data_IF_387165968683
#
_entry.id   IF_387165968683
#
_cell.length_a   1.000
_cell.length_b   1.000
_cell.length_c   1.000
_cell.angle_alpha   90.00
_cell.angle_beta   90.00
_cell.angle_gamma   90.00
#
_symmetry.space_group_name_H-M   'P 1'
#
loop_
_entity.id
_entity.type
_entity.pdbx_description
1 polymer ?
#
# COMPACT_ATOMS: atom_id res chain seq x y z
N UNK A 1 19.28 24.38 62.98
CA UNK A 1 18.58 24.41 63.92
C UNK A 1 18.53 25.49 64.46
N UNK A 2 16.67 25.52 64.57
CA UNK A 2 16.07 26.24 66.00
C UNK A 2 14.35 25.83 65.44
N UNK A 3 13.71 25.29 66.09
CA UNK A 3 12.59 24.61 66.53
C UNK A 3 11.79 26.69 67.02
N UNK A 4 10.68 26.63 66.17
CA UNK A 4 9.05 26.71 67.08
C UNK A 4 8.35 27.19 66.45
N UNK A 5 7.39 26.17 65.49
CA UNK A 5 6.10 26.07 66.06
C UNK A 5 4.46 27.28 66.48
N UNK A 6 3.67 27.56 65.93
CA UNK A 6 2.25 28.23 66.77
C UNK A 6 1.22 27.36 65.47
N UNK A 7 0.22 26.44 65.92
CA UNK A 7 -1.11 26.49 66.42
C UNK A 7 -1.87 26.55 65.28
N UNK A 8 -2.67 26.00 65.54
CA UNK A 8 -4.48 25.54 66.22
C UNK A 8 -5.52 24.87 65.33
N UNK A 9 -5.69 23.93 66.08
CA UNK A 9 -6.87 22.50 65.30
C UNK A 9 -7.86 23.47 65.84
N UNK A 10 -8.90 23.33 64.98
CA UNK A 10 -10.18 23.24 65.49
C UNK A 10 -11.62 22.55 64.32
N UNK A 11 -12.53 22.03 64.81
CA UNK A 11 -13.54 21.28 63.81
C UNK A 11 -14.24 22.21 63.82
N UNK A 12 -15.01 22.12 62.54
CA UNK A 12 -16.62 21.67 62.37
C UNK A 12 -16.89 21.59 60.78
N UNK A 13 -17.65 20.28 60.86
CA UNK A 13 -19.06 20.37 59.54
C UNK A 13 -20.06 21.16 59.77
N UNK A 14 -21.33 21.07 59.28
CA UNK A 14 -21.24 21.81 57.66
C UNK A 14 -22.04 22.25 57.29
N UNK A 15 -22.21 23.78 57.02
CA UNK A 15 -23.48 24.37 56.06
C UNK A 15 -23.72 24.99 54.98
N UNK A 16 -24.83 24.38 54.29
CA UNK A 16 -25.01 24.36 53.18
C UNK A 16 -24.87 26.28 52.71
N UNK A 17 -24.67 26.37 51.79
CA UNK A 17 -24.58 27.76 51.09
C UNK A 17 -24.65 27.19 49.92
N UNK A 18 -25.94 27.35 49.24
CA UNK A 18 -26.03 27.25 47.54
C UNK A 18 -25.17 28.28 46.71
N UNK A 19 -24.18 27.74 46.01
CA UNK A 19 -23.77 29.13 45.08
C UNK A 19 -24.41 28.06 43.82
N UNK A 20 -25.29 27.74 42.96
CA UNK A 20 -25.30 27.68 41.90
C UNK A 20 -25.33 28.04 40.83
N UNK A 21 -24.09 28.06 40.08
CA UNK A 21 -24.18 28.21 38.49
C UNK A 21 -23.52 27.30 37.64
N UNK A 22 -24.28 26.37 37.42
CA UNK A 22 -23.89 26.06 35.90
C UNK A 22 -22.16 25.50 35.64
N UNK A 23 -21.69 24.57 36.26
CA UNK A 23 -20.71 23.82 35.46
C UNK A 23 -21.00 23.14 34.95
N UNK A 24 -21.35 22.74 33.47
CA UNK A 24 -21.15 22.33 32.06
C UNK A 24 -20.07 21.15 32.65
N UNK A 25 -20.79 19.96 33.13
CA UNK A 25 -20.18 18.56 32.81
C UNK A 25 -19.35 18.38 31.22
N UNK A 26 -18.52 18.69 30.78
CA UNK A 26 -17.90 18.65 30.15
C UNK A 26 -17.60 17.17 29.40
N UNK A 27 -18.70 16.67 28.96
CA UNK A 27 -19.29 15.17 28.79
C UNK A 27 -17.20 14.95 28.00
N UNK A 28 -16.78 13.93 27.82
CA UNK A 28 -15.48 13.58 27.32
C UNK A 28 -16.40 13.36 26.01
N UNK A 29 -15.51 13.85 24.55
CA UNK A 29 -15.92 14.19 23.28
C UNK A 29 -16.83 12.33 22.97
N UNK A 30 -17.92 12.42 22.48
CA UNK A 30 -18.34 11.33 21.94
C UNK A 30 -17.61 11.07 20.75
N UNK A 31 -16.61 10.15 20.99
CA UNK A 31 -16.50 9.72 19.98
C UNK A 31 -16.99 9.38 18.47
N UNK A 32 -17.31 10.46 17.56
CA UNK A 32 -18.49 10.02 16.69
C UNK A 32 -17.55 9.26 15.76
N UNK A 33 -18.12 7.83 15.49
CA UNK A 33 -17.61 7.01 14.72
C UNK A 33 -17.69 8.16 13.24
N UNK A 34 -16.40 8.45 12.74
CA UNK A 34 -15.91 8.94 11.50
C UNK A 34 -16.37 8.54 10.46
N UNK A 35 -17.08 8.49 9.29
CA UNK A 35 -17.53 7.86 8.32
C UNK A 35 -17.11 8.68 7.20
N UNK A 36 -15.79 8.38 6.23
CA UNK A 36 -15.72 9.31 5.61
C UNK A 36 -16.61 9.28 4.06
N UNK A 37 -17.19 10.10 3.38
CA UNK A 37 -17.99 10.12 2.61
C UNK A 37 -17.41 10.10 1.47
N UNK A 38 -17.19 8.76 0.95
CA UNK A 38 -16.38 8.61 -0.66
C UNK A 38 -18.19 8.60 -1.04
N UNK A 39 -18.35 9.00 -2.75
CA UNK A 39 -19.93 9.29 -3.07
C UNK A 39 -19.21 8.30 -4.46
N UNK A 40 -20.20 7.51 -5.07
CA UNK A 40 -19.75 6.97 -6.35
C UNK A 40 -20.89 8.28 -7.48
N UNK A 41 -20.74 8.40 -8.34
CA UNK A 41 -21.00 9.27 -9.01
C UNK A 41 -21.91 8.69 -9.81
N UNK A 42 -23.40 9.32 -10.19
CA UNK A 42 -24.04 8.54 -11.36
C UNK A 42 -23.46 8.54 -12.97
N UNK A 43 -23.41 7.50 -13.36
CA UNK A 43 -23.04 7.38 -15.11
C UNK A 43 -21.64 6.92 -15.01
N UNK A 44 -20.97 5.71 -14.55
CA UNK A 44 -20.01 5.23 -15.12
C UNK A 44 -20.03 4.45 -16.28
N UNK A 45 -18.69 4.13 -17.42
CA UNK A 45 -18.78 3.55 -18.47
C UNK A 45 -18.16 2.17 -18.36
N UNK A 46 -18.54 1.06 -19.46
CA UNK A 46 -18.07 -0.14 -19.20
C UNK A 46 -17.72 -0.53 -21.23
N UNK A 47 -16.96 -1.05 -21.12
CA UNK A 47 -16.27 -1.71 -22.64
C UNK A 47 -16.47 -2.78 -22.20
N UNK A 48 -17.11 -3.80 -23.60
CA UNK A 48 -17.76 -5.07 -23.73
C UNK A 48 -16.66 -5.95 -23.26
N UNK A 49 -16.48 -7.07 -22.66
CA UNK A 49 -15.77 -8.31 -22.91
C UNK A 49 -15.61 -8.96 -24.50
N UNK A 50 -14.38 -9.22 -24.95
CA UNK A 50 -14.60 -9.62 -26.90
C UNK A 50 -14.81 -11.04 -26.86
N UNK A 51 -15.47 -11.03 -27.57
CA UNK A 51 -16.17 -12.38 -27.87
C UNK A 51 -14.82 -13.90 -27.89
N UNK A 52 -13.73 -13.55 -28.60
CA UNK A 52 -12.81 -14.21 -28.49
C UNK A 52 -11.91 -15.00 -27.55
N UNK A 53 -12.29 -14.46 -26.04
CA UNK A 53 -12.11 -15.25 -25.10
C UNK A 53 -12.54 -16.16 -24.42
N UNK A 54 -11.66 -17.46 -25.04
CA UNK A 54 -12.42 -18.76 -24.73
C UNK A 54 -12.83 -19.02 -23.11
N UNK A 55 -13.79 -19.99 -22.92
CA UNK A 55 -13.77 -20.69 -21.44
C UNK A 55 -12.14 -20.97 -21.00
N UNK A 56 -12.14 -20.84 -19.78
CA UNK A 56 -10.81 -21.59 -19.68
C UNK A 56 -9.91 -21.03 -19.59
N UNK A 57 -9.93 -19.37 -20.59
CA UNK A 57 -8.87 -18.63 -20.42
C UNK A 57 -8.87 -17.62 -18.58
N UNK A 58 -7.62 -17.18 -18.41
CA UNK A 58 -7.41 -16.58 -16.85
C UNK A 58 -6.79 -14.96 -16.90
N UNK A 59 -7.95 -14.46 -17.62
CA UNK A 59 -6.80 -12.90 -18.25
C UNK A 59 -6.97 -12.36 -16.36
N UNK A 60 -6.26 -11.17 -16.33
CA UNK A 60 -5.63 -10.57 -15.44
C UNK A 60 -6.78 -8.99 -15.64
N UNK A 61 -7.59 -8.96 -14.75
CA UNK A 61 -8.09 -7.79 -14.08
C UNK A 61 -7.15 -6.79 -13.43
N UNK A 62 -6.66 -5.74 -13.73
CA UNK A 62 -6.48 -4.81 -13.23
C UNK A 62 -6.83 -3.28 -13.04
N UNK A 63 -7.23 -3.25 -11.21
CA UNK A 63 -8.14 -2.25 -10.68
C UNK A 63 -7.09 -1.03 -9.94
N UNK A 64 -7.32 0.00 -11.00
CA UNK A 64 -6.34 1.47 -10.60
C UNK A 64 -7.49 2.45 -9.96
N UNK A 65 -6.94 2.94 -9.00
CA UNK A 65 -7.50 4.53 -8.76
C UNK A 65 -6.23 5.33 -8.82
N UNK A 66 -7.11 6.17 -10.29
CA UNK A 66 -6.21 7.51 -10.99
C UNK A 66 -7.13 8.95 -10.20
N UNK A 67 -6.28 9.88 -10.04
CA UNK A 67 -6.69 11.25 -9.44
C UNK A 67 -6.68 12.18 -11.18
N UNK A 68 -6.57 11.80 -12.30
CA UNK A 68 -6.38 12.60 -13.35
C UNK A 68 -6.17 12.10 -14.64
N UNK A 69 -7.27 12.43 -15.26
CA UNK A 69 -7.40 11.74 -16.88
C UNK A 69 -5.96 11.54 -17.44
N UNK A 70 -5.12 12.45 -17.84
CA UNK A 70 -4.03 12.36 -18.59
C UNK A 70 -3.42 10.84 -18.06
N UNK A 71 -3.13 10.81 -16.94
CA UNK A 71 -2.65 9.39 -16.16
C UNK A 71 -3.03 8.43 -16.33
N UNK A 72 -4.56 8.15 -16.52
CA UNK A 72 -5.50 7.08 -16.97
C UNK A 72 -5.14 6.83 -18.34
N UNK A 73 -5.46 7.97 -19.37
CA UNK A 73 -5.21 7.40 -20.71
C UNK A 73 -3.31 7.17 -20.81
N UNK A 74 -2.79 7.57 -20.14
CA UNK A 74 -1.56 7.19 -20.44
C UNK A 74 -0.87 5.39 -20.35
N UNK A 75 -2.03 5.73 -18.89
CA UNK A 75 -2.07 3.81 -18.59
C UNK A 75 -2.29 2.82 -19.80
N UNK A 76 -4.00 3.08 -20.17
CA UNK A 76 -3.93 2.26 -21.38
C UNK A 76 -3.61 2.35 -22.47
N UNK A 77 -2.84 3.53 -22.76
CA UNK A 77 -2.09 3.20 -23.83
C UNK A 77 -0.92 2.50 -23.88
N UNK A 78 -0.04 2.34 -22.77
CA UNK A 78 0.73 1.48 -22.01
C UNK A 78 0.80 -0.37 -22.15
N UNK A 79 -0.64 -0.60 -21.79
CA UNK A 79 -1.41 -1.78 -21.81
C UNK A 79 -1.49 -2.16 -23.20
N UNK A 80 -2.30 -1.02 -24.56
CA UNK A 80 -2.32 -1.39 -25.27
C UNK A 80 -1.00 -1.64 -26.35
N UNK A 81 -0.34 -1.30 -26.04
CA UNK A 81 1.22 -1.30 -26.60
C UNK A 81 2.17 -2.40 -25.93
N UNK A 82 1.78 -2.93 -24.97
CA UNK A 82 2.17 -3.90 -24.25
C UNK A 82 1.50 -5.36 -24.77
N UNK A 83 0.29 -5.11 -25.45
CA UNK A 83 -0.67 -6.51 -26.00
C UNK A 83 0.09 -6.65 -27.35
N UNK A 84 1.59 -5.78 -27.91
CA UNK A 84 2.21 -6.51 -29.16
C UNK A 84 2.38 -8.04 -29.39
N UNK A 85 2.92 -8.35 -28.22
CA UNK A 85 3.46 -9.57 -28.13
C UNK A 85 2.65 -10.17 -26.67
N UNK A 86 1.74 -10.63 -26.78
CA UNK A 86 1.40 -11.33 -25.11
C UNK A 86 -0.46 -12.50 -25.19
N UNK A 87 -0.30 -13.17 -24.90
CA UNK A 87 -0.93 -14.14 -24.65
C UNK A 87 -1.76 -14.53 -23.16
N UNK A 88 -1.77 -13.47 -22.51
CA UNK A 88 -2.18 -12.90 -21.01
C UNK A 88 -3.32 -11.85 -21.75
N UNK A 89 -4.42 -12.49 -21.70
CA UNK A 89 -5.54 -11.40 -22.09
C UNK A 89 -5.78 -10.11 -20.55
N UNK A 90 -5.85 -9.17 -21.08
CA UNK A 90 -6.08 -7.97 -19.69
C UNK A 90 -7.10 -7.27 -19.91
N UNK A 91 -7.71 -6.94 -18.72
CA UNK A 91 -8.75 -5.62 -18.59
C UNK A 91 -8.22 -4.70 -17.66
N UNK A 92 -9.24 -3.99 -17.88
CA UNK A 92 -8.81 -2.54 -16.77
C UNK A 92 -9.92 -2.02 -16.10
N UNK A 93 -9.73 -2.19 -14.87
CA UNK A 93 -10.65 -0.97 -13.91
C UNK A 93 -10.69 0.25 -13.72
N UNK A 94 -10.75 0.95 -13.86
CA UNK A 94 -10.26 2.47 -13.87
C UNK A 94 -11.41 3.39 -12.72
N UNK A 95 -10.69 3.60 -11.37
CA UNK A 95 -11.69 4.62 -10.62
C UNK A 95 -11.16 6.06 -10.78
N UNK A 96 -11.58 6.64 -11.54
CA UNK A 96 -11.62 8.01 -11.20
C UNK A 96 -12.01 8.95 -10.29
N UNK A 97 -11.12 10.00 -9.78
CA UNK A 97 -11.32 10.57 -8.31
C UNK A 97 -11.53 11.70 -9.46
N UNK A 98 -12.18 12.66 -8.43
CA UNK A 98 -11.96 14.14 -8.68
C UNK A 98 -12.58 14.84 -6.70
N UNK A 99 -11.54 16.22 -6.91
CA UNK A 99 -11.59 16.89 -5.59
C UNK A 99 -12.30 17.64 -5.49
N UNK A 100 -13.56 18.13 -5.32
CA UNK A 100 -14.19 19.10 -5.39
C UNK A 100 -15.76 18.90 -5.64
N UNK A 101 -16.75 19.95 -5.08
CA UNK A 101 -18.34 19.50 -5.87
C UNK A 101 -18.90 19.92 -6.80
N UNK A 102 -17.80 20.08 -8.22
CA UNK A 102 -18.51 20.12 -9.58
C UNK A 102 -17.66 18.64 -10.00
N UNK A 103 -17.08 17.53 -9.12
CA UNK A 103 -16.40 16.64 -9.56
C UNK A 103 -17.73 15.61 -10.52
N UNK A 104 -19.15 15.78 -10.28
CA UNK A 104 -20.07 14.77 -11.01
C UNK A 104 -20.16 15.24 -12.05
N UNK A 105 -19.43 16.33 -13.18
CA UNK A 105 -19.99 17.24 -14.39
C UNK A 105 -18.95 16.31 -15.28
N UNK A 106 -17.96 16.70 -14.33
CA UNK A 106 -16.16 16.39 -15.69
C UNK A 106 -15.99 15.17 -15.72
N UNK A 107 -15.90 14.25 -14.56
CA UNK A 107 -15.36 13.14 -14.36
C UNK A 107 -16.71 12.12 -14.63
N UNK A 108 -17.72 11.96 -15.61
CA UNK A 108 -18.81 11.33 -15.85
C UNK A 108 -18.11 11.22 -17.32
N UNK A 109 -17.88 12.45 -18.14
CA UNK A 109 -17.61 12.38 -19.25
C UNK A 109 -16.21 11.51 -19.73
N UNK A 110 -15.23 12.20 -18.27
CA UNK A 110 -13.91 11.88 -18.82
C UNK A 110 -13.83 10.17 -18.70
N UNK A 111 -14.47 9.71 -17.99
CA UNK A 111 -14.77 8.61 -17.61
C UNK A 111 -15.46 7.69 -18.88
N UNK A 112 -16.36 8.17 -19.56
CA UNK A 112 -17.00 7.58 -20.64
C UNK A 112 -16.23 7.73 -21.58
N UNK A 113 -14.98 8.67 -22.27
CA UNK A 113 -14.09 8.84 -23.22
C UNK A 113 -13.25 8.17 -22.54
N UNK A 114 -12.70 7.39 -21.52
CA UNK A 114 -11.58 6.17 -21.23
C UNK A 114 -12.31 5.01 -21.72
N UNK A 115 -13.32 5.07 -21.02
CA UNK A 115 -14.20 3.49 -21.87
C UNK A 115 -14.08 3.34 -23.31
N UNK A 116 -14.38 4.23 -23.95
CA UNK A 116 -14.36 4.51 -25.63
C UNK A 116 -12.67 4.47 -25.75
N UNK A 117 -12.10 4.76 -25.50
CA UNK A 117 -10.58 4.91 -25.49
C UNK A 117 -10.35 3.43 -25.71
N UNK A 118 -11.02 2.40 -24.41
CA UNK A 118 -10.56 1.21 -24.09
C UNK A 118 -11.03 0.15 -25.30
N UNK A 119 -12.54 0.59 -25.33
CA UNK A 119 -13.06 -0.01 -26.41
C UNK A 119 -12.63 0.19 -27.47
N UNK A 120 -11.62 1.69 -28.59
CA UNK A 120 -11.11 1.67 -29.64
C UNK A 120 -10.05 -0.07 -29.59
N UNK A 121 -9.45 0.80 -28.69
CA UNK A 121 -8.12 -0.37 -28.43
C UNK A 121 -8.26 -2.15 -28.36
N UNK A 122 -9.98 -2.61 -27.87
CA UNK A 122 -9.72 -3.59 -27.78
C UNK A 122 -9.46 -3.97 -26.43
N UNK A 123 -9.57 -3.12 -25.43
CA UNK A 123 -9.04 -3.38 -23.94
C UNK A 123 -10.25 -3.36 -23.40
N UNK A 124 -10.66 -4.86 -22.66
CA UNK A 124 -11.83 -4.59 -21.76
C UNK A 124 -11.43 -3.90 -20.84
N UNK A 125 -12.65 -3.65 -19.95
CA UNK A 125 -12.87 -2.97 -18.94
C UNK A 125 -13.96 -2.03 -18.52
N UNK A 126 -13.78 -1.08 -17.02
CA UNK A 126 -14.52 -0.10 -17.19
C UNK A 126 -13.84 1.04 -16.38
N UNK A 127 -15.13 2.49 -16.24
CA UNK A 127 -14.43 3.55 -15.50
C UNK A 127 -15.47 3.73 -15.10
N UNK A 128 -15.37 4.28 -13.22
CA UNK A 128 -16.46 4.62 -12.48
C UNK A 128 -15.66 5.92 -11.72
N UNK A 129 -16.34 7.20 -11.55
CA UNK A 129 -16.21 8.35 -11.79
C UNK A 129 -16.81 8.25 -9.69
N UNK A 130 -16.01 8.57 -8.90
CA UNK A 130 -16.18 9.14 -7.61
C UNK A 130 -15.25 10.37 -7.32
N UNK A 131 -15.93 10.35 -6.07
CA UNK A 131 -15.65 12.47 -5.50
C UNK A 131 -15.51 11.52 -3.84
N UNK A 132 -13.96 12.08 -3.54
CA UNK A 132 -13.33 11.96 -2.01
C UNK A 132 -13.10 13.90 -1.96
N UNK A 133 -13.34 13.84 -0.54
CA UNK A 133 -12.40 14.49 -0.06
C UNK A 133 -11.57 15.00 1.43
N UNK A 134 -10.21 15.14 1.53
CA UNK A 134 -9.24 14.40 2.45
C UNK A 134 -9.93 14.65 3.80
N UNK A 135 -9.58 14.16 4.90
CA UNK A 135 -10.06 14.08 6.11
C UNK A 135 -9.16 15.03 7.05
N UNK A 136 -8.15 15.62 6.67
CA UNK A 136 -7.51 16.95 7.04
C UNK A 136 -6.91 18.13 6.44
N UNK A 137 -7.66 19.20 7.19
CA UNK A 137 -6.88 20.93 6.73
C UNK A 137 -6.23 21.09 7.21
N UNK A 138 -5.09 20.16 7.94
CA UNK A 138 -3.74 20.09 8.87
C UNK A 138 -2.64 19.78 7.39
N UNK A 139 -2.05 20.81 7.57
CA UNK A 139 -0.48 20.25 5.94
C UNK A 139 0.63 19.08 6.62
N UNK A 140 0.64 18.91 7.80
CA UNK A 140 1.26 18.37 8.31
C UNK A 140 0.95 16.47 8.69
N UNK A 141 -0.69 16.31 8.73
CA UNK A 141 -1.16 15.20 8.43
C UNK A 141 -1.22 14.78 7.29
N UNK A 142 0.22 14.71 6.57
CA UNK A 142 0.27 14.39 4.84
C UNK A 142 0.24 12.21 5.22
N UNK A 143 -0.54 11.97 5.24
CA UNK A 143 -0.90 10.66 5.44
C UNK A 143 -2.16 10.16 4.83
N UNK A 144 -1.68 9.04 3.83
CA UNK A 144 -3.11 8.87 3.55
C UNK A 144 -3.88 8.20 3.97
N UNK A 145 -5.17 9.14 3.88
CA UNK A 145 -6.76 8.97 4.84
C UNK A 145 -7.32 8.62 4.01
N UNK A 146 -7.37 6.74 3.73
CA UNK A 146 -8.04 6.38 3.76
C UNK A 146 -9.28 6.58 2.60
N UNK A 147 -9.29 6.62 1.40
CA UNK A 147 -9.70 6.81 0.17
C UNK A 147 -9.67 5.84 -0.49
N UNK A 148 -8.45 5.32 -0.42
CA UNK A 148 -8.17 3.71 -1.95
C UNK A 148 -8.94 2.49 -1.39
N UNK A 149 -9.14 2.08 -0.09
CA UNK A 149 -9.92 0.61 0.89
C UNK A 149 -11.33 1.23 0.20
N UNK A 150 -12.20 2.18 0.72
CA UNK A 150 -13.24 2.53 -0.29
C UNK A 150 -13.79 2.55 -1.35
N UNK A 151 -12.62 3.06 -2.20
CA UNK A 151 -12.73 3.43 -3.27
C UNK A 151 -12.58 1.81 -4.27
N UNK A 152 -11.72 1.33 -4.19
CA UNK A 152 -11.49 0.06 -4.23
C UNK A 152 -12.82 -0.73 -3.86
N UNK A 153 -13.38 -0.76 -2.40
CA UNK A 153 -14.44 -1.18 -2.17
C UNK A 153 -15.47 -1.61 -3.38
N UNK A 154 -15.68 -0.05 -3.48
CA UNK A 154 -16.94 0.58 -4.73
C UNK A 154 -16.42 0.56 -5.99
N UNK A 155 -14.75 -0.20 -6.65
CA UNK A 155 -14.84 -0.66 -7.44
C UNK A 155 -15.42 -2.29 -7.26
N UNK A 156 -15.53 -2.70 -6.64
CA UNK A 156 -15.84 -3.90 -6.50
C UNK A 156 -17.65 -4.33 -6.41
N UNK A 157 -17.70 -3.78 -5.50
CA UNK A 157 -19.73 -3.67 -5.37
C UNK A 157 -20.25 -2.86 -6.08
N UNK A 158 -20.19 -1.86 -6.77
CA UNK A 158 -20.77 -0.91 -8.04
C UNK A 158 -21.67 -1.82 -8.82
N UNK A 159 -22.66 -1.51 -9.10
CA UNK A 159 -23.31 -2.41 -9.96
C UNK A 159 -22.76 -2.42 -11.36
N UNK A 160 -22.23 -1.48 -11.77
CA UNK A 160 -21.71 -1.70 -13.03
C UNK A 160 -20.29 -2.63 -13.27
N UNK A 161 -19.49 -2.85 -12.00
CA UNK A 161 -18.48 -3.50 -11.73
C UNK A 161 -19.18 -5.04 -11.26
N UNK A 162 -19.97 -5.22 -11.07
CA UNK A 162 -20.47 -6.73 -10.71
C UNK A 162 -21.61 -6.86 -12.25
N UNK A 163 -21.68 -6.07 -13.01
CA UNK A 163 -22.11 -6.22 -14.42
C UNK A 163 -20.76 -6.86 -15.20
N UNK A 164 -19.78 -6.28 -15.27
CA UNK A 164 -18.76 -6.36 -15.94
C UNK A 164 -18.04 -8.17 -15.27
N UNK A 165 -17.87 -8.20 -14.23
CA UNK A 165 -17.76 -9.34 -13.07
C UNK A 165 -18.09 -10.69 -13.81
N UNK A 166 -19.42 -10.05 -13.88
CA UNK A 166 -20.22 -11.42 -13.82
C UNK A 166 -19.92 -11.96 -15.59
N UNK A 167 -19.91 -11.00 -16.63
CA UNK A 167 -19.72 -10.96 -18.08
C UNK A 167 -18.23 -11.57 -18.13
N UNK A 168 -17.30 -11.25 -17.64
CA UNK A 168 -15.77 -11.72 -17.47
C UNK A 168 -15.95 -13.05 -17.33
N UNK A 169 -16.36 -13.31 -16.19
CA UNK A 169 -16.09 -15.26 -15.39
C UNK A 169 -17.53 -15.96 -16.31
N UNK A 170 -17.65 -15.62 -17.09
CA UNK A 170 -19.25 -16.43 -17.54
C UNK A 170 -18.61 -16.97 -18.87
N UNK A 171 -17.65 -16.00 -19.39
CA UNK A 171 -16.54 -15.94 -20.86
C UNK A 171 -15.61 -16.69 -20.29
N UNK A 172 -14.92 -16.69 -19.06
CA UNK A 172 -13.46 -17.02 -18.97
C UNK A 172 -13.20 -18.33 -17.78
N UNK A 173 -14.21 -17.53 -17.17
CA UNK A 173 -14.49 -18.86 -15.91
C UNK A 173 -13.76 -18.86 -14.69
N UNK A 174 -12.30 -17.72 -15.01
CA UNK A 174 -11.49 -17.68 -13.97
C UNK A 174 -10.70 -16.40 -14.07
N UNK A 175 -10.84 -15.23 -12.97
CA UNK A 175 -10.20 -14.04 -13.48
C UNK A 175 -8.98 -13.83 -12.14
N UNK A 176 -7.43 -13.14 -12.67
CA UNK A 176 -7.27 -13.09 -11.67
C UNK A 176 -6.91 -11.19 -11.47
N UNK A 177 -7.46 -10.82 -9.98
CA UNK A 177 -7.53 -9.59 -10.10
C UNK A 177 -5.98 -9.05 -9.21
N UNK A 178 -5.57 -8.01 -9.87
CA UNK A 178 -4.42 -6.69 -9.57
C UNK A 178 -4.92 -5.58 -9.19
N UNK A 179 -4.55 -5.16 -7.87
CA UNK A 179 -5.00 -4.01 -7.13
C UNK A 179 -4.00 -2.95 -7.28
N UNK A 180 -3.58 -2.13 -7.82
CA UNK A 180 -2.31 -0.91 -8.22
C UNK A 180 -2.63 0.42 -7.66
N UNK A 181 -1.66 0.89 -7.48
CA UNK A 181 -1.86 2.36 -7.28
C UNK A 181 -1.20 3.15 -8.63
N UNK A 182 -1.92 4.11 -8.84
CA UNK A 182 -2.01 5.20 -9.90
C UNK A 182 -0.33 5.42 -10.26
N UNK A 183 0.55 4.92 -9.56
CA UNK A 183 2.25 5.26 -9.66
C UNK A 183 2.95 3.87 -9.93
N UNK A 184 2.30 3.82 -10.87
CA UNK A 184 3.02 2.60 -11.50
C UNK A 184 3.48 2.05 -12.60
N UNK A 185 4.30 2.97 -12.96
CA UNK A 185 4.92 3.14 -14.12
C UNK A 185 5.58 2.26 -15.03
N UNK A 186 6.45 1.55 -14.01
CA UNK A 186 8.04 0.77 -14.34
C UNK A 186 7.37 -0.61 -13.86
N UNK A 187 5.61 -0.61 -13.49
CA UNK A 187 5.36 -2.26 -13.06
C UNK A 187 5.32 -3.45 -14.47
N UNK A 188 6.22 -4.68 -14.42
CA UNK A 188 6.05 -5.56 -15.29
C UNK A 188 4.57 -5.79 -16.50
N UNK A 189 3.62 -5.58 -15.76
CA UNK A 189 2.60 -5.82 -16.24
C UNK A 189 2.27 -4.57 -17.55
N UNK A 190 2.52 -3.59 -17.20
CA UNK A 190 2.64 -2.92 -18.19
C UNK A 190 3.83 -2.34 -18.87
N UNK A 191 4.62 -2.94 -18.61
CA UNK A 191 6.22 -2.57 -19.46
C UNK A 191 6.77 -3.39 -19.98
N UNK A 192 6.43 -5.38 -19.46
CA UNK A 192 7.45 -6.18 -19.91
C UNK A 192 6.36 -6.96 -21.02
N UNK A 193 6.82 -7.07 -21.98
CA UNK A 193 6.23 -8.43 -23.20
C UNK A 193 6.65 -9.78 -22.80
N UNK A 194 7.13 -10.07 -21.46
CA UNK A 194 7.92 -11.39 -20.84
C UNK A 194 6.45 -11.84 -20.15
N UNK A 195 5.83 -12.32 -20.79
CA UNK A 195 4.43 -12.90 -20.33
C UNK A 195 4.68 -14.47 -19.76
N UNK A 196 5.72 -15.06 -19.96
CA UNK A 196 6.09 -16.44 -19.36
C UNK A 196 5.88 -16.47 -17.82
N UNK A 197 6.33 -15.21 -17.12
CA UNK A 197 6.33 -15.55 -15.68
C UNK A 197 4.29 -15.46 -14.88
N UNK A 198 3.94 -14.85 -15.74
CA UNK A 198 2.66 -14.56 -15.39
C UNK A 198 1.89 -16.15 -15.75
N UNK A 199 2.50 -16.59 -17.19
CA UNK A 199 1.58 -17.81 -17.50
C UNK A 199 2.10 -19.29 -17.01
N UNK A 200 2.87 -18.97 -16.95
CA UNK A 200 3.68 -20.01 -16.53
C UNK A 200 3.79 -20.64 -14.90
N UNK A 201 3.86 -19.33 -14.36
CA UNK A 201 4.20 -19.85 -12.92
C UNK A 201 2.71 -18.68 -12.24
N UNK A 202 2.83 -17.58 -12.27
CA UNK A 202 1.48 -17.24 -11.42
C UNK A 202 0.09 -17.66 -11.24
N UNK A 203 -0.39 -17.78 -13.05
CA UNK A 203 -1.75 -18.22 -13.03
C UNK A 203 -1.99 -19.48 -12.46
N UNK A 204 -1.00 -20.41 -13.12
CA UNK A 204 -1.12 -22.11 -12.43
C UNK A 204 -1.14 -22.33 -11.01
N UNK A 205 -0.28 -21.62 -10.08
CA UNK A 205 -0.17 -21.61 -9.00
C UNK A 205 -1.59 -21.02 -8.32
N UNK A 206 -1.92 -19.53 -8.72
CA UNK A 206 -3.27 -19.13 -8.33
C UNK A 206 -4.74 -20.12 -8.71
N UNK A 207 -4.31 -21.20 -9.74
CA UNK A 207 -5.39 -21.45 -9.78
C UNK A 207 -5.87 -23.00 -8.90
N UNK A 208 -4.52 -23.64 -8.62
CA UNK A 208 -4.26 -24.79 -7.70
C UNK A 208 -4.07 -24.38 -6.80
N UNK A 209 -3.85 -23.30 -6.01
CA UNK A 209 -4.47 -22.63 -5.05
C UNK A 209 -5.38 -21.73 -5.08
N UNK A 210 -6.47 -21.96 -5.08
CA UNK A 210 -7.29 -20.22 -5.56
C UNK A 210 -7.68 -19.42 -3.86
N UNK A 211 -6.77 -20.00 -2.91
CA UNK A 211 -6.78 -19.23 -1.34
C UNK A 211 -5.17 -18.42 -1.59
N UNK A 212 -4.38 -18.95 -2.51
CA UNK A 212 -3.14 -18.35 -2.58
C UNK A 212 -3.17 -16.75 -3.22
N UNK A 213 -1.73 -16.30 -2.66
CA UNK A 213 -1.92 -14.59 -3.13
C UNK A 213 -0.82 -14.00 -3.11
N UNK A 214 -0.02 -13.71 -4.30
CA UNK A 214 1.31 -13.18 -4.70
C UNK A 214 1.36 -11.68 -4.47
N UNK A 215 2.73 -11.30 -4.04
CA UNK A 215 2.90 -10.16 -3.96
C UNK A 215 4.37 -9.66 -4.27
N UNK A 216 4.66 -8.51 -5.07
CA UNK A 216 6.12 -8.16 -5.42
C UNK A 216 6.51 -7.24 -4.64
N UNK A 217 6.28 -6.92 -3.40
CA UNK A 217 6.57 -5.35 -2.77
C UNK A 217 6.70 -4.18 -3.42
N UNK A 218 7.80 -3.07 -3.65
CA UNK A 218 7.68 -2.20 -4.13
C UNK A 218 9.44 -1.80 -4.28
N UNK A 219 9.89 -1.29 -5.04
CA UNK A 219 11.03 -0.39 -4.86
C UNK A 219 10.75 0.68 -5.05
N UNK A 220 11.97 1.52 -4.14
CA UNK A 220 12.46 2.90 -3.81
C UNK A 220 12.76 3.12 -5.63
N UNK A 221 12.08 4.69 -6.09
CA UNK A 221 12.51 4.82 -7.37
C UNK A 221 13.94 5.24 -7.36
N UNK A 222 15.53 4.74 -8.14
CA UNK A 222 16.68 4.95 -8.14
C UNK A 222 16.89 6.05 -9.37
N UNK A 223 16.25 6.70 -9.79
CA UNK A 223 16.71 7.47 -10.91
C UNK A 223 17.06 8.60 -10.35
N UNK A 224 18.50 8.81 -10.97
CA UNK A 224 18.90 10.09 -10.05
C UNK A 224 18.53 11.57 -10.52
N UNK A 225 18.01 11.47 -11.64
CA UNK A 225 17.47 13.11 -12.20
C UNK A 225 16.86 13.43 -11.05
N UNK A 226 15.41 12.75 -10.71
CA UNK A 226 14.63 12.12 -9.29
C UNK A 226 15.36 12.97 -7.93
N UNK A 227 16.61 12.40 -7.82
CA UNK A 227 17.35 12.19 -6.67
C UNK A 227 17.71 13.94 -6.25
N UNK A 228 18.35 13.96 -7.77
CA UNK A 228 19.20 15.31 -7.80
C UNK A 228 18.35 16.41 -7.58
N UNK A 229 16.67 16.27 -7.97
CA UNK A 229 15.32 17.32 -7.58
C UNK A 229 15.28 17.32 -6.70
N UNK A 230 15.38 16.14 -5.86
CA UNK A 230 15.40 16.24 -4.22
C UNK A 230 16.47 16.94 -3.34
N UNK A 231 17.68 16.98 -3.44
CA UNK A 231 19.03 17.31 -3.10
C UNK A 231 18.89 18.59 -3.50
N UNK A 232 18.69 19.46 -4.14
CA UNK A 232 18.40 20.44 -5.02
C UNK A 232 17.40 21.39 -4.05
N UNK A 233 16.09 20.67 -4.14
CA UNK A 233 14.96 21.42 -2.74
C UNK A 233 15.89 21.76 -1.36
N UNK A 234 16.20 20.17 -1.13
CA UNK A 234 17.00 20.09 -0.03
C UNK A 234 18.15 20.87 0.38
N UNK A 235 18.85 21.89 -0.48
CA UNK A 235 20.10 22.56 -0.62
C UNK A 235 21.12 21.87 -0.14
N UNK A 236 21.15 20.23 -0.50
CA UNK A 236 22.44 19.53 -0.23
C UNK A 236 23.43 19.64 -1.77
N UNK A 237 24.15 18.88 -1.58
CA UNK A 237 25.10 18.78 -2.71
C UNK A 237 24.81 17.29 -3.71
N UNK A 238 24.38 18.08 -4.98
CA UNK A 238 23.37 16.95 -6.01
C UNK A 238 24.92 16.48 -6.44
N UNK A 239 25.58 16.20 -6.19
CA UNK A 239 27.12 15.35 -7.04
C UNK A 239 26.81 14.10 -6.54
N UNK A 240 25.92 13.56 -5.00
CA UNK A 240 25.76 12.70 -4.68
C UNK A 240 25.12 11.85 -4.84
N UNK A 241 23.92 12.42 -6.25
CA UNK A 241 22.90 11.77 -6.43
C UNK A 241 22.91 10.66 -7.04
N UNK A 242 24.17 9.99 -7.67
CA UNK A 242 24.30 8.79 -8.37
C UNK A 242 24.39 7.67 -6.73
N UNK A 243 25.19 8.08 -6.21
CA UNK A 243 26.00 7.45 -5.18
C UNK A 243 24.88 7.21 -4.39
N UNK A 244 23.79 8.11 -4.02
CA UNK A 244 22.52 7.82 -3.11
C UNK A 244 21.26 6.95 -4.08
N UNK A 245 21.71 7.23 -5.40
CA UNK A 245 20.88 6.25 -5.83
C UNK A 245 21.33 4.81 -6.33
N UNK A 246 22.75 4.30 -6.09
CA UNK A 246 23.20 2.87 -5.92
C UNK A 246 23.01 2.84 -4.19
N UNK A 247 22.95 3.19 -2.87
CA UNK A 247 22.36 2.87 -1.85
C UNK A 247 21.14 2.82 -1.69
N UNK A 248 20.25 3.45 -2.58
CA UNK A 248 18.54 3.13 -2.68
C UNK A 248 18.36 1.68 -3.40
N UNK A 249 19.26 1.54 -4.51
CA UNK A 249 19.17 0.44 -4.98
C UNK A 249 19.96 -0.68 -4.26
N UNK A 250 20.62 -0.76 -3.65
CA UNK A 250 21.46 -1.71 -2.41
C UNK A 250 20.11 -1.98 -1.27
N UNK A 251 19.21 -0.76 -0.89
CA UNK A 251 18.39 -1.22 0.34
C UNK A 251 16.79 -1.62 -0.60
N UNK A 252 16.37 -1.79 -1.59
CA UNK A 252 15.77 -2.07 -2.13
C UNK A 252 16.12 -4.04 -2.13
N UNK A 253 17.05 -4.26 -2.70
CA UNK A 253 17.61 -5.52 -3.17
C UNK A 253 17.55 -5.95 -1.58
N UNK A 254 18.03 -5.69 -0.64
CA UNK A 254 17.76 -6.08 0.98
C UNK A 254 16.46 -6.53 1.65
N UNK A 255 15.57 -5.21 1.15
CA UNK A 255 14.56 -5.19 1.52
C UNK A 255 13.40 -6.64 1.19
N UNK A 256 14.40 -6.79 -0.45
CA UNK A 256 13.12 -8.28 -1.31
C UNK A 256 13.74 -9.01 -0.81
N UNK A 257 14.72 -9.73 -0.44
CA UNK A 257 15.69 -10.68 0.10
C UNK A 257 15.16 -10.58 1.84
N UNK A 258 15.11 -9.66 2.67
CA UNK A 258 14.37 -9.94 3.80
C UNK A 258 13.01 -10.43 4.23
N UNK A 259 12.15 -9.74 2.69
CA UNK A 259 11.03 -10.27 2.60
C UNK A 259 10.56 -11.74 2.34
N UNK A 260 11.43 -12.06 1.58
CA UNK A 260 11.43 -13.33 1.44
C UNK A 260 11.55 -14.22 2.17
N UNK A 261 13.08 -14.35 3.08
CA UNK A 261 13.09 -14.99 4.21
C UNK A 261 12.22 -15.09 5.45
N UNK A 262 11.44 -13.76 5.91
CA UNK A 262 10.63 -13.59 6.87
C UNK A 262 9.44 -14.36 6.21
N UNK A 263 8.78 -14.36 4.84
CA UNK A 263 7.60 -14.70 4.62
C UNK A 263 8.00 -16.63 4.62
N UNK A 264 9.44 -17.11 4.55
CA UNK A 264 9.50 -18.58 4.53
C UNK A 264 9.59 -18.77 6.04
N UNK A 265 9.78 -18.00 7.04
CA UNK A 265 9.97 -18.36 8.62
C UNK A 265 8.02 -18.05 9.14
N UNK A 266 7.83 -17.05 8.80
CA UNK A 266 7.03 -15.98 9.52
C UNK A 266 5.91 -15.35 8.82
N UNK A 267 5.19 -15.83 7.96
CA UNK A 267 4.63 -14.76 7.11
C UNK A 267 3.96 -13.40 7.69
N UNK A 268 3.27 -13.55 8.57
CA UNK A 268 2.70 -11.81 8.86
C UNK A 268 3.66 -11.10 9.47
N UNK A 269 4.94 -11.49 9.66
CA UNK A 269 6.03 -10.40 9.93
C UNK A 269 6.29 -9.18 8.66
N UNK A 270 5.59 -9.76 7.82
CA UNK A 270 5.89 -9.14 6.25
C UNK A 270 4.47 -8.42 6.28
N UNK A 271 5.10 -7.15 6.34
CA UNK A 271 3.83 -5.96 6.21
C UNK A 271 3.91 -5.87 3.99
N UNK A 272 3.13 -6.12 3.85
CA UNK A 272 2.52 -6.37 2.36
C UNK A 272 2.07 -5.21 2.07
N UNK A 273 2.12 -4.12 1.32
CA UNK A 273 1.59 -2.84 0.57
C UNK A 273 0.71 -3.10 -0.27
N UNK A 274 -0.55 -2.66 0.16
CA UNK A 274 -1.92 -3.14 -0.12
C UNK A 274 -1.92 -2.84 -2.05
N UNK A 275 -1.59 -1.83 -2.35
CA UNK A 275 -1.66 -1.78 -4.42
C UNK A 275 -0.91 -2.98 -4.90
N UNK A 276 0.06 -3.67 -4.57
CA UNK A 276 0.72 -4.76 -5.26
C UNK A 276 0.34 -6.14 -5.09
N UNK A 277 -1.01 -6.67 -5.18
CA UNK A 277 -1.15 -8.50 -5.18
C UNK A 277 -1.93 -8.62 -5.72
N UNK A 278 -1.44 -10.16 -5.96
CA UNK A 278 -2.74 -10.86 -7.49
C UNK A 278 -3.37 -11.88 -6.48
N UNK A 279 -5.29 -12.04 -6.82
CA UNK A 279 -5.81 -13.07 -6.23
C UNK A 279 -7.08 -13.50 -6.87
N UNK A 280 -7.74 -14.63 -6.74
CA UNK A 280 -9.00 -14.65 -7.61
C UNK A 280 -10.11 -13.56 -7.39
N UNK A 281 -10.80 -13.27 -8.34
CA UNK A 281 -11.97 -12.17 -7.65
C UNK A 281 -13.13 -12.89 -7.25
N UNK A 282 -13.18 -14.02 -7.06
CA UNK A 282 -13.81 -14.90 -6.18
C UNK A 282 -13.78 -14.39 -4.62
N UNK A 283 -12.21 -14.02 -4.31
CA UNK A 283 -11.80 -13.94 -3.26
C UNK A 283 -12.00 -12.51 -2.63
N UNK A 284 -11.53 -11.58 -4.18
CA UNK A 284 -12.21 -10.08 -4.14
C UNK A 284 -13.37 -9.79 -3.72
N UNK A 285 -14.28 -10.71 -4.21
CA UNK A 285 -16.00 -10.74 -4.40
C UNK A 285 -16.14 -10.69 -2.53
N UNK A 286 -16.12 -12.24 -1.98
CA UNK A 286 -16.23 -12.10 -0.68
C UNK A 286 -15.70 -11.40 0.78
N UNK A 287 -14.79 -10.12 0.37
CA UNK A 287 -14.57 -9.52 1.18
C UNK A 287 -15.34 -8.22 0.91
N UNK A 288 -16.67 -8.14 0.27
CA UNK A 288 -17.81 -6.74 0.45
C UNK A 288 -18.49 -6.37 1.66
N UNK A 289 -18.68 -5.58 1.52
CA UNK A 289 -19.26 -4.71 3.05
C UNK A 289 -20.53 -5.24 3.21
N UNK A 290 -21.97 -5.61 1.93
CA UNK A 290 -22.71 -6.12 1.89
C UNK A 290 -22.73 -7.63 2.51
N UNK A 291 -21.60 -8.23 1.73
CA UNK A 291 -21.68 -9.95 2.33
C UNK A 291 -21.10 -9.98 3.86
N UNK A 292 -20.17 -9.04 4.41
CA UNK A 292 -19.89 -8.54 6.18
C UNK A 292 -21.18 -8.22 7.03
N UNK A 293 -22.40 -7.57 6.43
CA UNK A 293 -23.04 -6.82 7.33
C UNK A 293 -24.11 -8.13 7.10
N UNK A 294 -24.75 -9.12 6.65
CA UNK A 294 -25.49 -10.32 6.35
C UNK A 294 -25.34 -11.48 7.58
N UNK A 295 -24.24 -11.39 8.72
CA UNK A 295 -23.41 -12.45 9.15
C UNK A 295 -23.31 -13.60 8.66
N UNK A 296 -23.42 -13.59 7.55
CA UNK A 296 -22.79 -14.88 6.66
C UNK A 296 -21.35 -14.99 6.92
N UNK A 297 -21.17 -15.53 8.09
CA UNK A 297 -19.80 -15.94 8.45
C UNK A 297 -19.30 -16.82 7.00
N UNK A 298 -18.53 -16.52 6.65
CA UNK A 298 -17.48 -17.09 5.58
C UNK A 298 -16.36 -16.31 6.84
N UNK A 299 -15.95 -17.79 7.46
CA UNK A 299 -15.06 -17.70 9.23
C UNK A 299 -14.29 -16.23 8.45
N UNK A 300 -14.25 -15.58 9.52
CA UNK A 300 -13.24 -14.41 10.26
C UNK A 300 -12.92 -13.59 9.67
N UNK A 301 -13.72 -12.27 9.74
CA UNK A 301 -13.74 -11.02 9.74
C UNK A 301 -12.45 -10.59 8.78
N UNK A 302 -12.56 -9.35 7.52
CA UNK A 302 -12.03 -8.36 6.96
C UNK A 302 -12.92 -7.10 6.15
N UNK A 303 -12.64 -6.16 6.32
CA UNK A 303 -12.58 -5.01 4.85
C UNK A 303 -11.46 -3.65 5.93
N UNK A 304 -11.18 -3.49 6.66
CA UNK A 304 -9.73 -2.74 7.32
C UNK A 304 -8.56 -2.89 6.71
N UNK A 305 -8.04 -3.86 6.29
CA UNK A 305 -6.81 -3.93 5.82
C UNK A 305 -6.59 -5.55 4.62
N UNK A 306 -6.51 -4.95 3.34
CA UNK A 306 -6.69 -6.03 2.37
C UNK A 306 -4.96 -6.64 1.85
N UNK A 307 -4.53 -6.53 2.81
CA UNK A 307 -2.85 -6.87 2.92
C UNK A 307 -2.77 -7.45 4.06
N UNK A 308 -3.28 -7.14 5.61
CA UNK A 308 -2.80 -7.37 6.59
C UNK A 308 -3.66 -8.53 7.23
N UNK A 309 -5.32 -8.56 6.68
CA UNK A 309 -5.98 -9.31 6.80
C UNK A 309 -5.55 -10.74 6.50
N UNK A 310 -5.17 -10.89 5.17
CA UNK A 310 -4.65 -12.07 4.33
C UNK A 310 -3.63 -12.51 4.54
N UNK A 311 -2.69 -11.91 5.17
CA UNK A 311 -1.44 -12.31 6.68
C UNK A 311 -2.32 -12.75 7.73
N UNK A 312 -3.14 -11.94 8.21
CA UNK A 312 -3.61 -12.64 9.37
C UNK A 312 -4.39 -14.11 9.30
N UNK A 313 -4.97 -14.12 8.43
CA UNK A 313 -5.32 -16.11 7.98
C UNK A 313 -4.52 -16.51 7.44
N UNK A 314 -3.27 -15.97 7.51
CA UNK A 314 -2.18 -16.89 6.77
C UNK A 314 -1.99 -17.21 5.35
N UNK A 315 -2.98 -16.78 4.44
CA UNK A 315 -3.20 -16.80 2.79
C UNK A 315 -2.18 -15.99 1.96
N UNK A 316 -1.18 -15.72 2.60
CA UNK A 316 -0.38 -15.30 1.67
C UNK A 316 0.74 -16.28 1.36
N UNK A 317 0.67 -16.78 0.13
CA UNK A 317 1.46 -18.31 -0.14
C UNK A 317 2.76 -18.10 -1.00
N UNK A 318 3.25 -16.66 -1.33
CA UNK A 318 4.74 -16.35 -2.34
C UNK A 318 5.18 -14.77 -2.41
N UNK A 319 6.34 -14.53 -2.61
CA UNK A 319 6.41 -12.76 -2.31
C UNK A 319 7.53 -13.16 -3.59
N UNK A 320 7.32 -12.80 -4.71
CA UNK A 320 8.32 -12.95 -5.64
C UNK A 320 8.70 -11.34 -6.37
N UNK A 321 9.66 -11.18 -6.74
CA UNK A 321 10.39 -10.13 -6.91
C UNK A 321 10.46 -9.90 -8.34
N UNK A 322 10.15 -10.53 -9.21
CA UNK A 322 9.53 -10.53 -10.73
C UNK A 322 8.53 -9.55 -10.99
N UNK A 323 7.93 -9.47 -9.76
CA UNK A 323 5.92 -8.56 -10.34
C UNK A 323 6.08 -7.61 -8.87
N UNK A 324 7.28 -6.84 -8.18
CA UNK A 324 7.85 -5.59 -7.91
C UNK A 324 7.28 -4.39 -9.04
N UNK A 325 7.26 -3.73 -8.36
CA UNK A 325 6.71 -2.14 -8.51
C UNK A 325 7.71 -1.33 -8.14
N UNK A 326 7.97 0.32 -9.14
CA UNK A 326 8.75 0.96 -8.52
C UNK A 326 7.73 2.08 -8.40
N UNK A 327 8.13 2.89 -6.85
CA UNK A 327 7.44 3.82 -6.29
C UNK A 327 8.01 4.94 -6.48
N UNK A 328 7.89 6.35 -7.19
CA UNK A 328 8.34 7.41 -7.24
C UNK A 328 9.05 7.81 -5.90
N UNK A 329 9.84 9.04 -5.54
CA UNK A 329 10.87 9.11 -4.14
C UNK A 329 10.26 10.32 -4.04
N UNK A 330 9.33 10.01 -2.82
CA UNK A 330 8.31 10.86 -2.03
C UNK A 330 8.75 11.52 -0.96
N UNK A 331 7.95 12.35 -0.61
CA UNK A 331 8.64 13.55 0.90
C UNK A 331 9.07 12.53 2.32
N UNK A 332 8.72 11.61 2.49
CA UNK A 332 9.12 10.48 3.46
C UNK A 332 10.53 10.59 3.31
N UNK A 333 11.11 10.03 1.79
CA UNK A 333 12.39 9.26 1.63
C UNK A 333 13.50 10.70 1.74
N UNK A 334 12.73 11.96 2.07
CA UNK A 334 13.96 13.29 1.92
C UNK A 334 15.03 13.06 3.23
N UNK A 335 14.30 12.85 4.23
CA UNK A 335 15.24 12.31 5.02
C UNK A 335 16.03 11.41 4.94
N UNK A 336 15.81 10.11 4.41
CA UNK A 336 17.07 9.71 4.08
C UNK A 336 18.11 10.03 3.22
N UNK A 337 17.72 10.84 1.77
CA UNK A 337 18.64 11.18 0.89
C UNK A 337 19.28 12.07 1.57
N UNK A 338 18.90 13.35 2.16
CA UNK A 338 19.61 13.98 3.54
C UNK A 338 20.44 13.68 4.00
N UNK A 339 20.31 12.91 4.85
CA UNK A 339 20.94 11.92 5.95
C UNK A 339 22.49 11.24 5.10
N UNK A 340 22.04 10.69 3.44
CA UNK A 340 23.20 10.38 3.35
C UNK A 340 23.83 11.01 2.26
N UNK A 341 23.20 12.04 2.01
CA UNK A 341 23.88 13.34 1.65
C UNK A 341 25.21 13.86 2.32
N UNK A 342 24.73 14.10 3.80
CA UNK A 342 25.27 14.47 4.57
C UNK A 342 26.81 13.47 5.28
N UNK A 343 26.33 12.35 5.02
CA UNK A 343 27.65 11.19 5.41
C UNK A 343 28.48 11.34 3.90
N UNK A 344 27.98 11.39 3.07
CA UNK A 344 29.33 11.71 1.96
C UNK A 344 29.91 12.87 1.79
N UNK A 345 29.22 13.77 2.53
CA UNK A 345 30.15 15.38 2.96
C UNK A 345 31.11 15.16 4.07
N UNK A 346 31.12 14.21 4.72
CA UNK A 346 31.86 13.83 5.53
C UNK A 346 33.20 13.01 4.94
N UNK A 347 34.51 13.70 5.90
CA UNK A 347 35.94 12.59 5.15
C UNK A 347 35.52 11.52 5.60
N UNK A 348 36.06 10.45 5.17
CA UNK A 348 35.86 9.10 5.88
C UNK A 348 36.55 8.73 7.22
N UNK A 349 35.46 8.74 8.23
CA UNK A 349 35.12 8.12 9.54
C UNK A 349 34.71 7.54 9.62
N UNK A 350 35.58 6.51 10.51
CA UNK A 350 34.98 4.91 10.90
C UNK A 350 33.88 4.85 11.64
N UNK A 351 32.92 6.05 11.86
CA UNK A 351 31.53 5.73 12.79
C UNK A 351 30.34 5.76 11.34
N UNK A 352 30.94 6.29 10.07
CA UNK A 352 29.90 5.67 8.79
C UNK A 352 28.60 4.60 8.94
N UNK A 353 29.20 3.29 9.03
CA UNK A 353 28.70 1.98 9.53
C UNK A 353 27.37 2.24 10.74
N UNK A 354 28.14 2.80 11.71
CA UNK A 354 26.64 3.04 13.35
C UNK A 354 25.62 4.41 12.63
N UNK A 355 25.79 5.03 11.43
CA UNK A 355 25.06 5.97 10.89
C UNK A 355 24.26 5.39 9.92
N UNK A 356 24.47 4.99 8.94
CA UNK A 356 24.36 4.26 7.78
C UNK A 356 22.83 3.43 8.55
N UNK A 357 23.63 2.51 9.25
CA UNK A 357 22.08 1.36 10.52
C UNK A 357 21.43 1.72 10.94
N UNK A 358 21.28 3.80 11.48
CA UNK A 358 20.50 4.11 11.82
C UNK A 358 19.60 4.52 10.92
N UNK A 359 20.16 5.39 9.90
CA UNK A 359 19.56 5.95 8.78
C UNK A 359 18.57 4.47 8.29
N UNK A 360 18.76 3.72 8.46
CA UNK A 360 18.12 2.17 7.43
C UNK A 360 17.24 2.05 8.60
N UNK A 361 17.41 1.97 9.84
CA UNK A 361 16.06 1.48 10.94
C UNK A 361 15.21 2.49 10.93
N UNK A 362 15.32 3.63 10.81
CA UNK A 362 14.36 4.89 10.70
C UNK A 362 13.78 5.06 8.61
N UNK A 363 14.21 4.53 8.23
CA UNK A 363 13.92 4.28 6.95
C UNK A 363 12.48 3.89 6.92
N UNK A 364 10.76 4.58 6.79
CA UNK A 364 10.01 4.35 6.64
C UNK A 364 9.41 3.21 6.17
N UNK A 365 8.93 2.43 6.81
CA UNK A 365 8.31 0.77 6.31
C UNK A 365 8.77 0.15 5.60
N UNK A 366 10.61 0.04 6.18
CA UNK A 366 11.64 -0.69 5.56
C UNK A 366 11.67 -1.97 6.37
N UNK A 367 11.26 -3.52 6.23
CA UNK A 367 11.60 -4.55 6.80
C UNK A 367 13.35 -5.14 7.49
N UNK A 368 14.36 -3.46 7.42
CA UNK A 368 15.65 -3.89 7.98
C UNK A 368 15.39 -3.20 8.99
N UNK A 369 14.29 -3.26 9.67
CA UNK A 369 14.05 -2.52 10.71
C UNK A 369 13.28 -3.22 11.82
N UNK A 370 13.82 -3.74 12.81
CA UNK A 370 12.80 -4.99 14.15
C UNK A 370 11.89 -3.94 14.01
N UNK A 371 11.84 -3.25 14.75
CA UNK A 371 10.56 -2.02 15.06
C UNK A 371 9.59 -2.32 14.22
N UNK A 372 9.78 -2.68 12.83
CA UNK A 372 8.29 -2.83 11.75
C UNK A 372 7.97 -3.98 11.98
N UNK A 373 8.87 -5.10 11.99
CA UNK A 373 8.70 -6.40 11.90
C UNK A 373 7.62 -7.00 13.06
N UNK A 374 8.18 -6.21 14.31
CA UNK A 374 7.21 -6.50 15.68
C UNK A 374 5.89 -6.05 15.52
N UNK A 375 6.22 -4.72 14.86
CA UNK A 375 4.58 -3.91 14.81
C UNK A 375 3.83 -4.74 14.04
N UNK A 376 4.22 -5.15 13.04
CA UNK A 376 3.38 -5.93 11.81
C UNK A 376 2.91 -7.06 12.69
N UNK A 377 3.82 -7.79 13.29
CA UNK A 377 3.30 -9.20 14.34
C UNK A 377 2.47 -8.96 15.01
N UNK A 378 2.51 -7.51 15.89
CA UNK A 378 1.98 -7.10 17.25
C UNK A 378 0.24 -7.06 16.69
N UNK A 379 0.47 -6.74 15.84
CA UNK A 379 -0.77 -5.57 14.79
C UNK A 379 -1.81 -7.11 14.33
N UNK A 380 -1.30 -7.70 13.78
CA UNK A 380 -2.08 -8.77 13.00
C UNK A 380 -2.44 -10.07 13.98
N UNK A 381 -2.05 -10.22 15.35
CA UNK A 381 -1.96 -11.39 16.43
C UNK A 381 -2.89 -11.08 17.04
N UNK A 382 -4.02 -11.67 17.19
CA UNK A 382 -5.12 -12.28 18.55
C UNK A 382 -4.61 -11.67 19.79
N UNK A 383 -5.48 -11.26 20.90
CA UNK A 383 -4.90 -11.25 22.04
C UNK A 383 -4.44 -12.19 22.76
N UNK A 384 -5.22 -13.37 22.30
CA UNK A 384 -4.49 -14.98 22.91
C UNK A 384 -3.27 -15.28 21.96
N UNK A 385 -2.73 -14.86 21.11
CA UNK A 385 -1.78 -15.21 20.48
C UNK A 385 -0.22 -14.44 20.77
N UNK A 386 -1.03 -13.12 21.23
CA UNK A 386 0.28 -12.08 22.61
C UNK A 386 1.03 -12.71 23.26
N UNK A 387 0.22 -13.40 23.89
CA UNK A 387 0.53 -14.42 25.24
C UNK A 387 1.30 -15.63 25.24
N UNK A 388 1.12 -15.79 23.68
CA UNK A 388 1.84 -17.32 23.09
C UNK A 388 3.28 -17.06 22.35
N UNK A 389 3.56 -16.14 21.96
CA UNK A 389 4.56 -15.73 21.35
C UNK A 389 5.64 -16.31 22.38
N UNK A 390 6.24 -17.39 21.44
CA UNK A 390 7.46 -17.49 22.08
C UNK A 390 8.52 -16.47 21.47
N UNK A 391 9.29 -16.02 22.73
CA UNK A 391 10.15 -15.41 22.59
C UNK A 391 11.45 -16.14 21.58
N UNK A 392 11.39 -16.88 21.13
CA UNK A 392 12.14 -17.79 20.67
C UNK A 392 12.17 -17.50 18.76
N UNK A 393 10.50 -17.34 18.54
CA UNK A 393 10.44 -16.82 17.08
C UNK A 393 10.41 -15.67 16.89
N UNK A 394 10.50 -14.35 18.19
CA UNK A 394 10.92 -12.54 17.79
C UNK A 394 12.23 -12.85 17.77
N UNK A 395 13.12 -14.08 18.33
CA UNK A 395 14.27 -14.24 18.81
C UNK A 395 15.52 -14.45 16.75
N UNK A 396 14.31 -15.50 16.13
CA UNK A 396 14.48 -15.49 15.12
C UNK A 396 13.73 -14.89 13.75
N UNK A 397 13.10 -13.86 13.87
CA UNK A 397 12.59 -12.87 13.04
C UNK A 397 13.80 -12.11 13.17
N UNK A 398 13.86 -11.25 14.57
CA UNK A 398 15.29 -10.44 14.49
C UNK A 398 16.03 -10.80 14.41
N UNK A 399 16.94 -11.91 14.11
CA UNK A 399 17.82 -12.86 13.86
C UNK A 399 17.98 -12.43 11.75
N UNK A 400 17.16 -12.58 11.28
CA UNK A 400 16.87 -12.93 9.88
C UNK A 400 16.66 -11.44 9.41
N UNK A 401 16.67 -10.30 10.48
CA UNK A 401 16.10 -9.21 9.90
C UNK A 401 17.41 -7.97 10.38
N UNK A 402 18.15 -8.79 11.48
CA UNK A 402 19.66 -7.93 11.78
C UNK A 402 20.41 -8.37 10.57
N UNK A 403 20.42 -9.72 10.00
CA UNK A 403 21.56 -10.23 8.79
C UNK A 403 21.79 -9.66 7.94
N UNK A 404 20.22 -9.55 7.61
CA UNK A 404 19.70 -8.78 5.95
C UNK A 404 20.07 -7.08 6.17
N UNK A 405 20.24 -6.55 7.17
CA UNK A 405 20.59 -5.12 7.55
C UNK A 405 21.87 -5.07 7.27
N UNK A 406 22.93 -6.03 8.29
CA UNK A 406 23.87 -6.10 8.08
C UNK A 406 24.88 -6.12 7.01
N UNK A 407 24.18 -6.57 6.60
CA UNK A 407 24.93 -6.89 4.96
C UNK A 407 24.68 -5.50 4.53
N UNK A 408 23.29 -4.73 4.51
CA UNK A 408 22.99 -3.35 3.79
C UNK A 408 23.85 -2.68 4.33
N UNK A 409 23.95 -2.25 4.90
CA UNK A 409 24.86 -1.16 5.78
C UNK A 409 26.41 -1.44 5.47
N UNK A 410 27.07 -3.21 5.46
CA UNK A 410 28.47 -2.64 4.85
C UNK A 410 28.54 -2.42 3.07
N UNK A 411 27.38 -3.18 2.28
CA UNK A 411 27.10 -2.82 0.81
C UNK A 411 27.16 -1.47 0.49
N UNK A 412 26.51 -0.80 1.44
CA UNK A 412 26.14 1.02 1.45
C UNK A 412 27.49 1.28 1.92
N UNK A 413 28.02 1.42 2.60
CA UNK A 413 29.31 2.07 3.15
C UNK A 413 30.63 1.22 1.91
N UNK A 414 30.18 0.45 1.53
CA UNK A 414 31.19 0.22 0.11
C UNK A 414 30.79 1.08 -0.56
N UNK A 415 29.98 1.22 -1.33
CA UNK A 415 29.53 1.83 -2.26
C UNK A 415 30.23 3.57 -1.87
N UNK A 416 29.93 4.03 -0.44
CA UNK A 416 30.48 5.39 -0.12
C UNK A 416 31.68 5.34 -0.21
N UNK A 417 32.90 4.69 -0.35
CA UNK A 417 34.18 4.76 0.07
C UNK A 417 34.68 4.80 -1.39
N UNK A 418 34.07 4.76 -2.81
CA UNK A 418 34.41 4.82 -3.72
C UNK A 418 34.11 6.17 -4.29
N UNK A 419 34.34 7.09 -3.35
CA UNK A 419 33.94 8.90 -3.72
C UNK A 419 35.13 8.60 -3.01
#
# INVERSE_FOLDING_TARGET
MTWKQKSVQKQAEPQNAKSGTNGKKIDPPKKKGFVPHVKVLPNAGLSSVPEDWEKGSSPILIEVLITEKAKAKSLIQSLVDANKISTVKRALAIGLNGKGKDADKTLTADCKELVELMKKNGLPGFCIAFSWAPISTDPEMKGYVFPFKEARSLLTTDALAQKFHSELESKTGQVIVRTMDQDVSNDPLLTTSEDNFFENELIPHLLLNPKALFTGGYDWDTNSEHITARLSEKKKNVIYADKIAEAIAIINTKEHEVREALMAEHSKSVYMPEPNTYMNLHHRRAVTPENLNNNQLVDEVSQQNEGTVFAKMGKVSRHENQIKTTKPIKQHLDNLISAFADILAKPNQGSRSTEIEKIIKEAHQSHLSENVTDRNIKKQMSEVDKNFYVQDELDKINRIVKHYRDECVSDIVKCFEQV
#
